data_IF_406746393689
#
_entry.id   IF_406746393689
#
_cell.length_a   1.000
_cell.length_b   1.000
_cell.length_c   1.000
_cell.angle_alpha   90.00
_cell.angle_beta   90.00
_cell.angle_gamma   90.00
#
_symmetry.space_group_name_H-M   'P 1'
#
loop_
_entity.id
_entity.type
_entity.pdbx_description
1 polymer ?
#
# COMPACT_ATOMS: atom_id res chain seq x y z
N UNK A 1 -48.40 34.88 -6.53
CA UNK A 1 -48.05 34.40 -5.64
C UNK A 1 -47.14 33.20 -6.37
N UNK A 2 -45.66 32.68 -4.90
CA UNK A 2 -45.03 31.81 -6.03
C UNK A 2 -44.58 31.49 -7.79
N UNK A 3 -43.27 32.21 -7.80
CA UNK A 3 -41.80 31.94 -7.43
C UNK A 3 -41.39 30.85 -7.18
N UNK A 4 -40.73 29.92 -8.35
CA UNK A 4 -39.02 29.20 -7.99
C UNK A 4 -39.68 27.70 -8.03
N UNK A 5 -38.93 26.75 -9.50
CA UNK A 5 -37.99 25.98 -9.19
C UNK A 5 -38.05 24.64 -10.09
N UNK A 6 -37.54 25.52 -11.24
CA UNK A 6 -35.97 24.37 -12.22
C UNK A 6 -35.01 24.52 -11.44
N UNK A 7 -34.09 23.55 -11.87
CA UNK A 7 -34.21 21.89 -12.08
C UNK A 7 -33.27 21.36 -10.69
N UNK A 8 -33.21 20.18 -10.76
CA UNK A 8 -32.93 18.94 -10.11
C UNK A 8 -32.02 18.74 -11.55
N UNK A 9 -31.04 18.75 -11.30
CA UNK A 9 -29.42 18.75 -11.81
C UNK A 9 -29.02 17.89 -10.80
N UNK A 10 -28.03 17.15 -11.17
CA UNK A 10 -27.08 16.60 -10.92
C UNK A 10 -27.19 15.28 -9.29
N UNK A 11 -27.70 13.86 -9.74
CA UNK A 11 -26.95 12.94 -8.82
C UNK A 11 -26.99 11.93 -9.70
N UNK A 12 -25.74 11.57 -10.14
CA UNK A 12 -25.28 10.12 -10.58
C UNK A 12 -23.84 9.99 -10.97
N UNK A 13 -23.04 10.73 -10.76
CA UNK A 13 -21.41 10.76 -10.63
C UNK A 13 -20.73 11.15 -9.92
N UNK A 14 -20.26 9.78 -9.21
CA UNK A 14 -19.33 9.53 -7.89
C UNK A 14 -19.39 7.73 -7.61
N UNK A 15 -18.71 7.18 -8.27
CA UNK A 15 -17.81 6.06 -8.16
C UNK A 15 -16.83 5.77 -8.97
N UNK A 16 -15.79 6.78 -8.93
CA UNK A 16 -14.38 6.57 -9.02
C UNK A 16 -13.55 6.05 -7.46
N UNK A 17 -13.31 4.35 -7.45
CA UNK A 17 -12.23 4.45 -7.13
C UNK A 17 -11.72 3.73 -7.84
N UNK A 18 -11.31 4.43 -8.84
CA UNK A 18 -9.76 4.48 -9.65
C UNK A 18 -8.71 4.40 -8.98
N UNK A 19 -8.13 3.05 -8.54
CA UNK A 19 -7.34 3.10 -8.00
C UNK A 19 -6.00 4.02 -8.92
N UNK A 20 -5.51 4.81 -9.07
CA UNK A 20 -4.61 5.57 -10.01
C UNK A 20 -3.54 4.63 -10.16
N UNK A 21 -3.68 3.56 -11.41
CA UNK A 21 -2.70 3.05 -12.18
C UNK A 21 -1.94 3.97 -13.28
N UNK A 22 -0.35 4.19 -12.53
CA UNK A 22 0.29 5.22 -13.40
C UNK A 22 0.26 4.55 -14.68
N UNK A 23 0.03 4.83 -15.68
CA UNK A 23 -0.05 4.39 -17.42
C UNK A 23 1.32 4.17 -17.87
N UNK A 24 1.66 3.00 -17.46
CA UNK A 24 2.78 2.48 -18.03
C UNK A 24 3.57 1.25 -17.10
N UNK A 25 2.69 1.16 -16.09
CA UNK A 25 3.70 0.47 -15.03
C UNK A 25 3.50 -1.44 -16.13
N UNK A 26 4.36 -2.09 -15.91
CA UNK A 26 4.41 -3.69 -16.68
C UNK A 26 4.47 -4.77 -15.58
N UNK A 27 3.98 -5.69 -15.85
CA UNK A 27 3.66 -6.68 -14.68
C UNK A 27 5.22 -7.26 -14.29
N UNK A 28 6.69 -7.14 -15.16
CA UNK A 28 7.76 -7.26 -14.50
C UNK A 28 8.04 -6.52 -13.49
N UNK A 29 7.17 -5.39 -13.46
CA UNK A 29 7.11 -4.18 -11.89
C UNK A 29 6.92 -4.74 -11.01
N UNK A 30 6.08 -5.82 -10.80
CA UNK A 30 5.38 -6.36 -9.71
C UNK A 30 6.55 -7.38 -8.45
N UNK A 31 6.31 -7.29 -7.51
CA UNK A 31 6.55 -7.58 -6.43
C UNK A 31 5.69 -8.26 -5.57
N UNK A 32 6.28 -10.06 -5.56
CA UNK A 32 5.83 -10.92 -4.17
C UNK A 32 5.97 -10.67 -3.32
N UNK A 33 5.02 -10.52 -2.49
CA UNK A 33 5.22 -10.20 -0.82
C UNK A 33 3.90 -10.96 -0.13
N UNK A 34 4.37 -11.96 0.92
CA UNK A 34 3.24 -12.46 1.62
C UNK A 34 3.07 -11.53 2.91
N UNK A 35 1.44 -11.30 3.24
CA UNK A 35 1.21 -11.27 4.39
C UNK A 35 1.41 -11.17 5.53
N UNK A 36 2.11 -10.53 7.10
CA UNK A 36 2.14 -11.27 8.29
C UNK A 36 0.92 -10.77 8.82
N UNK A 37 0.19 -9.92 8.71
CA UNK A 37 -1.09 -9.42 9.67
C UNK A 37 -0.19 -7.65 9.81
N UNK A 38 -0.85 -7.17 10.98
CA UNK A 38 -0.87 -5.75 11.79
C UNK A 38 0.93 -6.07 12.04
N UNK A 39 1.46 -5.32 12.32
CA UNK A 39 2.66 -4.81 13.45
C UNK A 39 2.20 -4.81 14.23
N UNK A 40 2.91 -4.55 15.48
CA UNK A 40 2.53 -4.84 16.95
C UNK A 40 2.63 -3.21 17.21
N UNK A 41 3.89 -2.77 17.11
CA UNK A 41 4.01 -1.21 17.14
C UNK A 41 3.25 -0.31 16.73
N UNK A 42 3.05 -0.31 15.55
CA UNK A 42 1.87 0.89 14.80
C UNK A 42 1.36 0.16 13.70
N UNK A 43 0.64 -0.60 13.76
CA UNK A 43 -0.95 -0.87 13.29
C UNK A 43 -0.62 -1.24 11.72
N UNK A 44 0.61 -1.25 11.27
CA UNK A 44 0.50 -1.19 9.69
C UNK A 44 1.47 -2.53 9.28
N UNK A 45 1.10 -2.43 8.37
CA UNK A 45 1.19 -3.91 7.45
C UNK A 45 2.16 -4.16 7.68
N UNK A 46 2.94 -5.84 8.05
CA UNK A 46 3.92 -6.50 8.08
C UNK A 46 4.09 -7.50 7.22
N UNK A 47 5.12 -7.11 5.93
CA UNK A 47 4.92 -8.04 5.03
C UNK A 47 6.35 -8.72 4.75
N UNK A 48 6.09 -10.16 3.65
CA UNK A 48 7.67 -10.77 3.47
C UNK A 48 7.73 -10.82 2.41
N UNK A 49 9.11 -9.80 1.57
CA UNK A 49 8.72 -9.58 -0.04
C UNK A 49 9.37 -11.38 -0.60
N UNK A 50 9.39 -11.78 -1.37
CA UNK A 50 9.76 -12.90 -2.06
C UNK A 50 11.28 -12.20 -2.95
N UNK A 51 10.79 -11.37 -3.36
CA UNK A 51 12.30 -11.04 -3.92
C UNK A 51 13.02 -10.12 -3.16
N UNK A 52 13.85 -10.20 -1.91
CA UNK A 52 14.43 -8.65 -1.68
C UNK A 52 15.18 -8.23 -2.28
N UNK A 53 15.91 -8.48 -3.15
CA UNK A 53 17.17 -7.36 -3.79
C UNK A 53 16.56 -6.25 -4.77
N UNK A 54 14.72 -6.44 -5.61
CA UNK A 54 14.29 -5.84 -5.86
C UNK A 54 13.64 -4.59 -5.29
N UNK A 55 13.21 -5.08 -4.21
CA UNK A 55 13.10 -4.03 -2.98
C UNK A 55 13.89 -2.88 -2.95
N UNK A 56 15.14 -3.61 -2.37
CA UNK A 56 16.25 -2.93 -2.56
C UNK A 56 16.33 -2.16 -3.16
N UNK A 57 16.32 -2.38 -4.96
CA UNK A 57 16.80 -1.58 -5.79
C UNK A 57 15.85 -0.11 -5.87
N UNK A 58 14.64 -0.46 -5.06
CA UNK A 58 13.40 1.07 -4.95
C UNK A 58 13.65 1.41 -3.95
N UNK A 59 13.73 1.15 -2.68
CA UNK A 59 13.87 1.76 -1.15
C UNK A 59 15.20 1.62 -0.44
N UNK A 60 16.67 1.12 -1.06
CA UNK A 60 17.40 0.86 -0.58
C UNK A 60 17.81 -0.06 0.47
N UNK A 61 18.76 -0.53 1.00
CA UNK A 61 19.00 -1.90 2.02
C UNK A 61 18.43 -2.21 3.16
N UNK A 62 17.86 -2.62 3.40
CA UNK A 62 17.59 -2.91 4.64
C UNK A 62 18.12 -4.19 5.66
N UNK A 63 18.55 -3.62 7.19
CA UNK A 63 18.96 -4.05 7.97
C UNK A 63 17.86 -5.80 8.70
N UNK A 64 16.92 -5.41 7.92
CA UNK A 64 16.01 -7.07 8.95
C UNK A 64 14.85 -7.29 7.73
N UNK A 65 15.69 -7.09 5.85
CA UNK A 65 15.10 -7.88 4.97
C UNK A 65 15.09 -9.72 5.35
N UNK A 66 13.94 -10.01 4.71
CA UNK A 66 13.20 -9.24 4.15
C UNK A 66 11.85 -9.23 4.52
N UNK A 67 11.83 -8.96 5.60
CA UNK A 67 10.62 -8.07 6.12
C UNK A 67 10.45 -6.69 6.31
N UNK A 68 9.08 -6.41 5.64
CA UNK A 68 8.86 -4.61 5.57
C UNK A 68 7.80 -4.13 6.04
N UNK A 69 7.71 -2.85 5.94
CA UNK A 69 6.27 -1.95 6.30
C UNK A 69 5.41 -1.84 5.36
N UNK A 70 4.58 -2.16 4.85
CA UNK A 70 3.83 -2.04 3.45
C UNK A 70 2.31 -0.81 4.12
N UNK A 71 3.24 0.10 3.57
CA UNK A 71 2.67 1.64 3.63
C UNK A 71 1.81 1.88 2.51
N UNK A 72 -0.14 2.32 3.26
CA UNK A 72 -1.25 2.13 2.12
C UNK A 72 -1.68 0.86 1.59
N UNK A 73 -1.23 -0.25 2.18
CA UNK A 73 -1.86 -1.18 1.61
C UNK A 73 -3.10 -1.20 2.34
N UNK A 74 -4.37 -1.79 1.42
CA UNK A 74 -5.17 -2.15 1.64
C UNK A 74 -6.18 -2.55 2.80
N UNK A 75 -6.23 -2.55 3.56
CA UNK A 75 -6.37 -3.22 5.23
C UNK A 75 -7.57 -4.85 4.82
N UNK A 76 -7.89 -4.43 3.90
CA UNK A 76 -9.00 -6.06 3.29
C UNK A 76 -8.45 -6.80 2.66
N UNK A 77 -6.71 -6.39 2.65
CA UNK A 77 -5.63 -7.58 1.77
C UNK A 77 -4.81 -8.03 2.47
N UNK A 78 -4.61 -7.83 3.54
CA UNK A 78 -3.70 -7.82 4.82
C UNK A 78 -4.05 -7.78 6.29
N UNK A 79 -5.51 -8.16 6.33
CA UNK A 79 -5.77 -8.49 7.59
C UNK A 79 -5.91 -9.95 7.54
N UNK A 80 -6.31 -10.29 6.42
CA UNK A 80 -6.11 -12.23 6.46
C UNK A 80 -4.89 -12.29 6.54
N UNK A 81 -4.23 -12.70 7.51
CA UNK A 81 -2.82 -13.32 7.44
C UNK A 81 -2.74 -14.29 6.44
N UNK A 82 -0.84 -14.18 5.76
CA UNK A 82 -0.73 -15.36 5.32
C UNK A 82 -1.21 -15.19 4.17
N UNK A 83 -1.47 -13.87 3.53
CA UNK A 83 -1.96 -13.64 1.95
C UNK A 83 -1.00 -13.01 0.96
N UNK A 84 -1.14 -13.80 -0.15
CA UNK A 84 0.92 -13.69 -1.37
C UNK A 84 -0.49 -12.48 -2.40
N UNK A 85 0.68 -11.61 -2.29
CA UNK A 85 0.01 -10.49 -3.18
C UNK A 85 0.80 -10.31 -4.43
N UNK A 86 0.84 -9.42 -5.55
CA UNK A 86 1.62 -8.58 -6.18
C UNK A 86 1.35 -7.36 -6.16
N UNK A 87 2.20 -6.57 -5.91
CA UNK A 87 2.20 -5.58 -5.21
C UNK A 87 3.81 -4.62 -6.04
N UNK A 88 3.01 -2.91 -6.22
CA UNK A 88 3.88 -2.10 -6.84
C UNK A 88 4.50 -1.22 -5.73
N UNK A 89 5.53 -1.08 -5.51
CA UNK A 89 6.33 -0.14 -4.29
C UNK A 89 6.69 0.86 -4.89
N UNK A 90 6.86 1.96 -3.94
CA UNK A 90 7.92 3.05 -4.29
C UNK A 90 8.71 3.47 -2.77
N UNK A 91 9.35 3.93 -2.76
CA UNK A 91 9.95 4.83 -1.37
C UNK A 91 9.47 5.87 -0.85
N UNK A 92 8.76 6.01 0.40
CA UNK A 92 7.83 6.77 1.10
C UNK A 92 8.97 8.17 1.02
N UNK A 93 7.45 9.23 0.83
CA UNK A 93 7.80 10.92 1.18
C UNK A 93 8.35 11.03 3.06
N UNK A 94 9.09 12.27 3.18
CA UNK A 94 8.74 12.45 4.45
C UNK A 94 8.19 12.46 5.33
N UNK A 95 6.68 12.99 4.87
CA UNK A 95 5.66 13.31 5.55
C UNK A 95 4.49 11.88 5.62
N UNK A 96 5.26 10.29 4.66
CA UNK A 96 4.52 9.42 4.85
C UNK A 96 5.43 8.39 5.56
N UNK A 97 6.64 8.27 6.34
CA UNK A 97 7.36 8.18 7.43
C UNK A 97 6.57 7.73 8.66
N UNK A 98 6.20 6.27 8.48
CA UNK A 98 5.56 6.28 10.47
C UNK A 98 6.21 5.69 11.40
N UNK A 99 6.78 6.17 12.72
CA UNK A 99 7.40 6.05 13.57
C UNK A 99 7.10 4.48 14.04
N UNK A 100 7.69 3.90 14.01
CA UNK A 100 7.47 2.18 14.48
C UNK A 100 8.60 1.97 15.49
N UNK A 101 8.03 2.56 16.87
CA UNK A 101 9.20 2.68 17.84
C UNK A 101 8.12 2.21 19.02
N UNK A 102 8.47 1.85 20.13
CA UNK A 102 9.41 1.90 21.59
C UNK A 102 10.58 1.17 21.73
N UNK A 103 10.82 -0.10 21.25
CA UNK A 103 11.54 -1.16 21.58
C UNK A 103 11.11 -2.68 20.58
N UNK A 104 11.37 -2.29 19.57
CA UNK A 104 11.81 -3.30 18.36
C UNK A 104 12.51 -2.78 16.99
N UNK A 105 12.83 -3.76 16.13
CA UNK A 105 13.69 -2.92 15.13
C UNK A 105 12.89 -2.69 13.67
N UNK A 106 13.50 -1.45 13.59
CA UNK A 106 12.91 -0.70 12.69
C UNK A 106 12.92 -0.89 11.41
N UNK A 107 11.75 -1.97 11.18
CA UNK A 107 11.37 -2.74 9.43
C UNK A 107 11.59 -1.36 8.80
N UNK A 108 12.08 -1.80 7.54
CA UNK A 108 12.40 -0.29 6.58
C UNK A 108 10.62 -0.16 5.66
N UNK A 109 9.95 0.56 6.14
CA UNK A 109 8.85 0.72 4.90
C UNK A 109 8.65 1.31 3.76
N UNK A 110 7.88 0.56 2.83
CA UNK A 110 7.62 0.95 1.70
C UNK A 110 6.49 1.58 1.30
N UNK A 111 5.87 2.21 0.52
CA UNK A 111 4.53 2.70 0.42
C UNK A 111 3.98 2.10 -1.21
N UNK A 112 2.89 1.31 -1.10
CA UNK A 112 2.52 0.48 -1.92
C UNK A 112 1.25 1.16 -2.86
N UNK A 113 1.61 0.92 -3.88
CA UNK A 113 1.01 2.06 -5.30
C UNK A 113 -0.38 1.39 -5.77
N UNK A 114 0.06 -0.14 -5.99
CA UNK A 114 -1.20 -1.10 -6.68
C UNK A 114 -0.98 -2.18 -5.82
N UNK A 115 -2.19 -3.08 -5.67
CA UNK A 115 -1.58 -4.59 -5.03
C UNK A 115 -3.28 -5.41 -5.23
N UNK A 116 -2.51 -6.23 -5.87
CA UNK A 116 -3.83 -7.51 -6.26
C UNK A 116 -3.41 -8.83 -5.60
N UNK A 117 -4.19 -9.78 -5.05
CA UNK A 117 -4.26 -11.24 -4.82
C UNK A 117 -3.43 -11.74 -6.35
N UNK A 118 -2.78 -12.59 -5.82
CA UNK A 118 -2.00 -13.51 -6.58
C UNK A 118 -3.31 -15.06 -7.06
#
# INVERSE_FOLDING_TARGET
MKKLLLPLLLLAAGCQKEADIEPGAKAEDEIEIETQGSNRDCGVAQVVAKDQAKVEQVIGRAAYAPIYLALKLDTALWVRKNRTLYVRIRKPNNSEYVLCTAMGPGYLPFVVTSARVK
#
